data_IF_445178348610
#
_entry.id   IF_445178348610
#
_cell.length_a   1.000
_cell.length_b   1.000
_cell.length_c   1.000
_cell.angle_alpha   90.00
_cell.angle_beta   90.00
_cell.angle_gamma   90.00
#
_symmetry.space_group_name_H-M   'P 1'
#
loop_
_entity.id
_entity.type
_entity.pdbx_description
1 polymer ?
#
# COMPACT_ATOMS: atom_id res chain seq x y z
N UNK A 1 27.62 -9.47 -2.89
CA UNK A 1 26.88 -8.82 -2.25
C UNK A 1 25.76 -10.01 -1.51
N UNK A 2 26.45 -10.02 -0.41
CA UNK A 2 26.57 -10.64 1.14
C UNK A 2 25.07 -10.97 1.63
N UNK A 3 24.15 -10.38 0.63
CA UNK A 3 22.33 -10.12 0.95
C UNK A 3 22.76 -9.90 2.58
N UNK A 4 23.22 -8.67 2.86
CA UNK A 4 23.37 -8.13 4.59
C UNK A 4 22.87 -6.83 4.27
N UNK A 5 21.79 -6.65 5.24
CA UNK A 5 20.94 -5.41 4.75
C UNK A 5 21.65 -4.45 6.13
N UNK A 6 21.50 -2.99 5.33
CA UNK A 6 21.98 -1.83 5.53
C UNK A 6 20.78 -0.74 5.99
N UNK A 7 20.96 0.14 7.40
CA UNK A 7 19.55 0.91 7.31
C UNK A 7 20.76 2.21 6.60
N UNK A 8 20.04 3.16 5.51
CA UNK A 8 20.64 4.40 5.03
C UNK A 8 19.41 5.10 5.26
N UNK A 9 20.00 6.27 5.72
CA UNK A 9 19.72 7.69 6.00
C UNK A 9 19.74 8.28 4.62
N UNK A 10 18.55 9.33 4.12
CA UNK A 10 18.47 10.01 3.14
C UNK A 10 18.91 11.52 3.67
N UNK A 11 20.06 11.91 3.36
CA UNK A 11 20.76 13.01 3.79
C UNK A 11 20.42 14.43 3.21
N UNK A 12 19.83 14.40 2.08
CA UNK A 12 19.71 15.31 1.21
C UNK A 12 18.08 15.81 1.75
N UNK A 13 17.31 15.00 2.63
CA UNK A 13 16.00 14.72 3.28
C UNK A 13 15.43 16.40 3.46
N UNK A 14 16.65 16.81 4.58
CA UNK A 14 16.33 18.31 4.89
C UNK A 14 15.87 17.82 6.70
N UNK A 15 15.55 16.13 7.14
CA UNK A 15 15.43 16.05 8.45
C UNK A 15 16.81 15.72 9.16
N UNK A 16 17.64 15.54 8.76
CA UNK A 16 18.69 15.35 9.52
C UNK A 16 19.48 16.57 9.90
N UNK A 17 19.92 16.59 10.72
CA UNK A 17 20.74 18.20 11.41
C UNK A 17 21.55 17.54 12.47
N UNK A 18 22.69 18.21 12.82
CA UNK A 18 24.14 17.89 13.65
C UNK A 18 23.74 18.41 14.84
N UNK A 19 22.32 19.14 14.84
CA UNK A 19 22.11 19.40 16.64
C UNK A 19 22.01 19.25 17.26
N UNK A 20 21.70 19.34 18.73
CA UNK A 20 20.75 18.71 19.62
C UNK A 20 19.28 18.44 19.52
N UNK A 21 18.81 19.48 18.53
CA UNK A 21 17.25 19.41 18.28
C UNK A 21 16.67 18.03 17.32
N UNK A 22 16.75 17.41 17.94
CA UNK A 22 16.42 16.46 17.09
C UNK A 22 16.27 14.82 18.05
N UNK A 23 15.97 13.68 17.49
CA UNK A 23 16.09 12.42 18.17
C UNK A 23 17.25 11.76 17.36
N UNK A 24 18.33 11.41 18.69
CA UNK A 24 19.37 10.64 18.53
C UNK A 24 19.14 9.11 17.66
N UNK A 25 20.67 9.29 16.20
CA UNK A 25 20.45 8.10 15.82
C UNK A 25 21.04 6.74 16.24
N UNK A 26 21.86 7.39 17.61
CA UNK A 26 22.67 6.51 18.68
C UNK A 26 22.60 6.60 19.76
N UNK A 27 22.77 5.92 21.13
CA UNK A 27 22.71 6.24 22.55
C UNK A 27 24.18 6.18 22.43
N UNK A 28 24.26 6.62 23.77
CA UNK A 28 25.54 6.71 24.71
C UNK A 28 26.75 5.82 24.99
N UNK A 29 25.88 4.52 24.77
CA UNK A 29 26.94 3.18 24.53
C UNK A 29 27.45 2.70 22.62
N UNK A 30 27.01 3.86 21.31
CA UNK A 30 26.91 3.19 20.23
C UNK A 30 26.03 2.70 19.49
N UNK A 31 25.06 2.44 20.79
CA UNK A 31 23.57 1.43 19.92
C UNK A 31 22.58 2.15 19.27
N UNK A 32 21.99 1.53 18.62
CA UNK A 32 20.89 2.30 18.09
C UNK A 32 19.70 2.61 18.75
N UNK A 33 19.30 3.95 18.50
CA UNK A 33 18.32 4.65 19.63
C UNK A 33 16.99 4.03 19.20
N UNK A 34 16.26 4.37 20.45
CA UNK A 34 14.74 3.87 20.20
C UNK A 34 13.87 3.85 19.23
N UNK A 35 14.05 4.44 18.57
CA UNK A 35 13.21 5.41 17.32
C UNK A 35 13.83 4.61 15.68
N UNK A 36 15.20 4.46 16.26
CA UNK A 36 16.09 3.28 15.43
C UNK A 36 15.97 2.21 15.16
N UNK A 37 15.79 1.95 16.29
CA UNK A 37 15.89 -0.02 16.75
C UNK A 37 14.65 0.05 15.85
N UNK A 38 13.37 0.29 16.55
CA UNK A 38 11.96 0.40 15.50
C UNK A 38 11.42 0.32 14.26
N UNK A 39 12.38 1.07 13.16
CA UNK A 39 12.62 1.38 12.28
C UNK A 39 13.03 -0.11 11.52
N UNK A 40 14.16 -0.20 12.13
CA UNK A 40 15.06 -1.52 11.82
C UNK A 40 14.12 -2.92 12.00
N UNK A 41 13.27 -2.63 12.94
CA UNK A 41 12.61 -3.95 13.22
C UNK A 41 10.98 -3.90 12.71
N UNK A 42 10.65 -3.07 11.95
CA UNK A 42 9.97 -2.75 10.75
C UNK A 42 10.22 -2.66 9.62
N UNK A 43 11.34 -2.30 9.14
CA UNK A 43 11.79 -2.80 7.53
C UNK A 43 12.07 -4.75 8.09
N UNK A 44 12.81 -4.88 8.84
CA UNK A 44 13.22 -6.56 8.77
C UNK A 44 12.10 -7.72 8.91
N UNK A 45 10.78 -6.62 9.37
CA UNK A 45 9.44 -7.46 9.07
C UNK A 45 8.51 -7.06 7.79
N UNK A 46 9.02 -6.10 7.34
CA UNK A 46 8.61 -5.73 5.75
C UNK A 46 9.39 -6.61 4.54
N UNK A 47 10.75 -7.07 5.06
CA UNK A 47 11.31 -7.96 4.27
C UNK A 47 11.43 -9.47 4.52
N UNK A 48 10.83 -9.67 5.59
CA UNK A 48 10.32 -10.59 5.76
C UNK A 48 8.88 -11.13 5.05
N UNK A 49 8.12 -10.18 5.07
CA UNK A 49 6.98 -10.46 4.54
C UNK A 49 6.92 -10.28 3.06
N UNK A 50 7.79 -9.46 2.35
CA UNK A 50 8.03 -9.75 0.68
C UNK A 50 8.69 -10.91 0.37
N UNK A 51 9.59 -11.60 0.94
CA UNK A 51 10.38 -12.86 0.78
C UNK A 51 8.91 -13.93 1.07
N UNK A 52 8.47 -13.74 1.87
CA UNK A 52 7.02 -14.72 2.15
C UNK A 52 6.06 -14.66 0.75
N UNK A 53 5.58 -13.35 0.89
CA UNK A 53 4.63 -12.70 -0.50
C UNK A 53 4.88 -13.39 -2.14
N UNK A 54 6.79 -13.44 -2.02
CA UNK A 54 6.87 -14.01 -3.61
C UNK A 54 7.14 -15.52 -3.62
N UNK A 55 7.21 -15.60 -2.30
CA UNK A 55 7.15 -17.61 -2.61
C UNK A 55 5.66 -17.85 -2.73
N UNK A 56 4.59 -17.27 -2.01
CA UNK A 56 3.03 -17.85 -2.36
C UNK A 56 3.00 -17.49 -3.71
N UNK A 57 3.11 -16.32 -3.84
CA UNK A 57 2.93 -15.71 -5.73
C UNK A 57 3.59 -16.41 -6.99
N UNK A 58 4.64 -17.17 -6.70
CA UNK A 58 5.64 -17.80 -7.06
C UNK A 58 4.82 -19.34 -7.28
N UNK A 59 4.05 -19.56 -6.00
CA UNK A 59 3.54 -20.89 -5.81
C UNK A 59 1.92 -21.02 -7.04
N UNK A 60 1.74 -19.74 -6.94
CA UNK A 60 0.29 -19.22 -7.62
C UNK A 60 0.35 -19.40 -8.85
N UNK A 61 1.51 -18.57 -9.48
CA UNK A 61 2.04 -19.29 -10.92
C UNK A 61 2.24 -20.18 -11.06
N UNK A 62 2.66 -21.14 -10.93
CA UNK A 62 3.42 -22.41 -11.11
C UNK A 62 1.64 -23.04 -11.23
N UNK A 63 0.80 -22.69 -10.51
CA UNK A 63 -0.07 -23.33 -10.88
C UNK A 63 -1.23 -22.78 -12.12
N UNK A 64 -0.77 -21.23 -12.39
CA UNK A 64 -1.35 -21.17 -13.80
C UNK A 64 -2.61 -20.04 -13.14
N UNK A 65 -2.63 -19.77 -11.96
CA UNK A 65 -3.59 -18.73 -11.42
C UNK A 65 -3.36 -17.65 -11.01
N UNK A 66 -2.42 -17.30 -11.76
CA UNK A 66 -2.55 -15.52 -12.00
C UNK A 66 -2.85 -15.55 -13.29
N UNK A 67 -3.47 -14.10 -14.21
CA UNK A 67 -3.71 -13.94 -15.02
C UNK A 67 -3.72 -12.16 -15.18
N UNK A 68 -3.71 -11.56 -16.02
CA UNK A 68 -3.17 -10.11 -15.99
C UNK A 68 -4.81 -9.21 -16.17
N UNK A 69 -5.00 -8.49 -15.67
CA UNK A 69 -6.32 -7.97 -15.17
C UNK A 69 -5.82 -6.39 -15.44
N UNK A 70 -6.47 -6.00 -17.06
CA UNK A 70 -6.55 -5.34 -17.83
C UNK A 70 -7.67 -4.03 -16.77
N UNK A 71 -8.07 -3.10 -16.05
CA UNK A 71 -8.94 -2.89 -15.79
C UNK A 71 -9.23 -1.37 -16.90
N UNK A 72 -10.41 -1.03 -16.48
CA UNK A 72 -11.14 0.42 -17.85
C UNK A 72 -11.57 1.27 -16.28
N UNK A 73 -10.82 2.71 -16.77
CA UNK A 73 -11.44 3.34 -15.87
C UNK A 73 -11.80 4.56 -16.84
N UNK A 74 -13.23 4.79 -16.14
CA UNK A 74 -13.43 6.01 -16.93
C UNK A 74 -12.85 7.60 -16.37
N UNK A 75 -12.72 8.29 -16.86
CA UNK A 75 -12.26 9.57 -16.78
C UNK A 75 -12.85 10.00 -17.41
N UNK A 76 -12.94 12.08 -16.75
CA UNK A 76 -13.33 12.93 -17.57
C UNK A 76 -13.18 13.07 -19.52
N UNK A 77 -11.89 12.36 -19.66
CA UNK A 77 -11.38 12.61 -20.89
C UNK A 77 -11.88 11.64 -22.17
N UNK A 78 -12.32 10.36 -21.07
CA UNK A 78 -12.25 8.93 -22.09
C UNK A 78 -12.48 7.70 -21.45
N UNK A 79 -12.40 6.54 -22.01
CA UNK A 79 -11.54 5.76 -21.08
C UNK A 79 -10.27 5.19 -20.91
N UNK A 80 -9.76 4.95 -19.76
CA UNK A 80 -8.17 5.02 -19.68
C UNK A 80 -8.39 3.30 -19.33
N UNK A 81 -7.13 2.34 -19.97
CA UNK A 81 -6.76 1.30 -19.76
C UNK A 81 -6.05 1.35 -18.75
N UNK A 82 -5.95 0.65 -17.56
CA UNK A 82 -4.59 0.74 -16.43
C UNK A 82 -4.52 -0.74 -16.59
N UNK A 83 -2.61 -1.06 -17.06
CA UNK A 83 -2.11 -2.28 -17.15
C UNK A 83 -1.42 -2.59 -16.27
N UNK A 84 -0.63 -3.61 -16.10
CA UNK A 84 0.11 -3.96 -15.00
C UNK A 84 -0.15 -4.79 -13.89
N UNK A 85 -1.62 -4.86 -13.87
CA UNK A 85 -2.23 -5.60 -12.71
C UNK A 85 -2.71 -7.05 -13.23
N UNK A 86 -2.87 -7.70 -11.99
CA UNK A 86 -3.45 -9.12 -12.19
C UNK A 86 -4.11 -9.37 -11.08
N UNK A 87 -4.65 -10.57 -12.03
CA UNK A 87 -5.66 -11.18 -10.83
C UNK A 87 -5.98 -12.84 -10.53
N UNK A 88 -6.30 -13.46 -9.69
CA UNK A 88 -6.16 -14.84 -9.54
C UNK A 88 -7.72 -15.05 -10.40
N UNK A 89 -7.11 -16.60 -11.16
CA UNK A 89 -8.18 -17.53 -11.90
C UNK A 89 -8.98 -17.64 -11.22
N UNK A 90 -10.20 -17.30 -11.02
CA UNK A 90 -11.17 -18.65 -10.33
C UNK A 90 -11.83 -19.40 -10.86
N UNK A 91 -12.30 -19.74 -12.12
CA UNK A 91 -12.50 -20.62 -12.75
C UNK A 91 -11.39 -21.74 -13.09
N UNK A 92 -9.87 -21.27 -13.13
CA UNK A 92 -8.35 -22.07 -12.84
C UNK A 92 -8.83 -22.93 -11.18
N UNK A 93 -8.98 -21.59 -10.60
CA UNK A 93 -8.52 -22.32 -9.14
C UNK A 93 -9.89 -23.19 -8.80
N UNK A 94 -11.00 -22.71 -9.19
CA UNK A 94 -12.16 -24.22 -8.94
C UNK A 94 -11.80 -25.53 -10.03
N UNK A 95 -11.01 -25.64 -10.45
CA UNK A 95 -10.81 -26.28 -11.51
C UNK A 95 -9.07 -26.91 -10.87
N UNK A 96 -8.89 -26.92 -10.03
CA UNK A 96 -7.58 -27.67 -9.37
C UNK A 96 -7.92 -28.83 -9.06
N UNK A 97 -7.07 -29.88 -9.48
CA UNK A 97 -6.81 -30.92 -8.62
C UNK A 97 -6.66 -31.10 -6.91
N UNK A 98 -7.25 -32.66 -6.73
CA UNK A 98 -6.94 -32.18 -5.09
C UNK A 98 -5.74 -32.24 -4.58
N UNK A 99 -4.22 -32.58 -5.15
CA UNK A 99 -2.98 -32.56 -4.49
C UNK A 99 -2.52 -30.83 -5.07
N UNK A 100 -2.72 -30.44 -6.02
CA UNK A 100 -2.56 -29.00 -6.43
C UNK A 100 -3.00 -28.07 -5.17
N UNK A 101 -4.11 -28.60 -5.04
CA UNK A 101 -5.30 -27.76 -3.46
C UNK A 101 -4.54 -27.83 -2.17
N UNK A 102 -4.17 -29.30 -1.70
CA UNK A 102 -3.56 -29.56 -0.75
C UNK A 102 -1.87 -28.70 -0.78
N UNK A 103 -1.07 -28.61 -1.83
CA UNK A 103 -0.11 -28.00 -2.41
C UNK A 103 0.02 -26.45 -2.16
N UNK A 104 -1.48 -25.75 -2.10
CA UNK A 104 -1.63 -24.46 -2.09
C UNK A 104 -1.30 -24.23 -0.82
N UNK A 105 -2.29 -24.86 0.07
CA UNK A 105 -2.68 -24.93 1.34
C UNK A 105 -1.20 -24.68 2.20
N UNK A 106 -0.87 -25.57 1.79
CA UNK A 106 0.64 -26.11 2.77
C UNK A 106 1.43 -24.87 2.23
N UNK A 107 1.32 -24.21 1.53
CA UNK A 107 2.16 -23.20 1.09
C UNK A 107 1.76 -22.03 1.57
N UNK A 108 0.51 -21.98 1.80
CA UNK A 108 -0.38 -20.71 2.17
C UNK A 108 -0.68 -19.55 1.57
N UNK A 109 -0.89 -20.14 0.18
CA UNK A 109 -1.25 -19.47 -1.01
C UNK A 109 -2.91 -19.54 -1.20
N UNK A 110 -3.65 -20.60 -0.77
CA UNK A 110 -4.68 -20.13 -0.58
C UNK A 110 -5.71 -18.90 0.42
N UNK A 111 -5.65 -18.87 1.19
CA UNK A 111 -5.88 -17.77 2.18
C UNK A 111 -5.44 -16.09 0.92
N UNK A 112 -4.68 -16.16 0.22
CA UNK A 112 -4.01 -15.29 -0.79
C UNK A 112 -5.14 -14.74 -1.34
N UNK A 113 -5.11 -16.15 -2.35
CA UNK A 113 -6.14 -16.35 -3.49
C UNK A 113 -7.61 -16.08 -2.88
N UNK A 114 -7.88 -16.68 -2.27
CA UNK A 114 -9.30 -15.43 -1.64
C UNK A 114 -9.46 -14.21 -1.23
N UNK A 115 -8.50 -13.57 -0.50
CA UNK A 115 -8.28 -12.03 -0.34
C UNK A 115 -8.30 -11.39 -1.44
N UNK A 116 -7.68 -11.80 -2.51
CA UNK A 116 -7.17 -10.63 -3.43
C UNK A 116 -9.23 -10.82 -4.34
N UNK A 117 -10.02 -12.16 -4.49
CA UNK A 117 -10.98 -12.46 -5.22
C UNK A 117 -11.87 -11.18 -4.12
N UNK A 118 -11.92 -11.46 -2.99
CA UNK A 118 -13.01 -10.80 -2.35
C UNK A 118 -12.92 -9.84 -2.33
N UNK A 119 -11.34 -8.57 -2.56
CA UNK A 119 -11.05 -7.65 -2.60
C UNK A 119 -11.65 -7.09 -3.85
N UNK A 120 -12.04 -7.63 -5.31
CA UNK A 120 -12.44 -7.07 -5.92
C UNK A 120 -13.68 -6.61 -5.59
N UNK A 121 -14.29 -6.79 -4.90
CA UNK A 121 -15.47 -5.97 -4.62
C UNK A 121 -15.45 -4.85 -3.80
N UNK A 122 -14.43 -4.04 -3.70
CA UNK A 122 -13.98 -2.78 -3.21
C UNK A 122 -13.72 -1.99 -4.72
N UNK A 123 -13.28 -2.32 -5.86
CA UNK A 123 -13.27 -1.80 -6.85
C UNK A 123 -14.07 -0.54 -7.26
N UNK A 124 -15.19 -0.58 -7.11
CA UNK A 124 -16.26 0.66 -6.65
C UNK A 124 -15.76 1.74 -5.72
N UNK A 125 -15.34 1.71 -4.63
CA UNK A 125 -15.09 2.29 -3.74
C UNK A 125 -13.47 3.54 -4.43
N UNK A 126 -12.99 2.30 -4.89
CA UNK A 126 -11.34 3.13 -5.14
C UNK A 126 -11.87 4.31 -6.72
N UNK A 127 -13.31 4.09 -7.30
CA UNK A 127 -13.49 5.14 -8.23
C UNK A 127 -14.11 6.19 -7.32
N UNK A 128 -15.16 5.96 -6.51
CA UNK A 128 -15.75 6.70 -5.63
C UNK A 128 -14.74 7.74 -4.70
N UNK A 129 -13.08 6.98 -4.36
CA UNK A 129 -12.17 8.00 -3.60
C UNK A 129 -11.46 8.84 -4.95
N UNK A 130 -11.56 8.64 -5.81
CA UNK A 130 -10.60 9.15 -7.09
C UNK A 130 -11.84 10.25 -7.01
N UNK A 131 -12.97 9.94 -7.63
CA UNK A 131 -13.60 11.13 -7.71
C UNK A 131 -13.97 12.01 -6.58
N UNK A 132 -13.76 11.55 -5.45
CA UNK A 132 -13.65 12.70 -3.98
C UNK A 132 -12.22 13.45 -4.61
N UNK A 133 -11.10 12.85 -4.36
CA UNK A 133 -10.01 13.41 -4.31
C UNK A 133 -10.08 14.71 -5.36
N UNK A 134 -10.54 14.38 -6.58
CA UNK A 134 -10.52 15.13 -7.59
C UNK A 134 -11.58 16.10 -7.32
N UNK A 135 -12.57 16.27 -6.39
CA UNK A 135 -13.60 17.46 -6.54
C UNK A 135 -12.90 18.16 -5.06
N UNK A 136 -11.77 17.54 -4.49
CA UNK A 136 -11.41 18.62 -3.12
C UNK A 136 -9.95 19.09 -3.88
N UNK A 137 -9.29 18.74 -5.07
CA UNK A 137 -8.65 19.52 -5.58
C UNK A 137 -8.60 20.33 -6.30
N UNK A 138 -9.35 20.12 -6.74
CA UNK A 138 -10.76 21.19 -7.56
C UNK A 138 -11.37 22.33 -6.62
N UNK A 139 -11.45 22.30 -5.40
CA UNK A 139 -12.06 23.01 -4.50
C UNK A 139 -10.72 23.94 -4.43
N UNK A 140 -9.60 23.17 -3.59
CA UNK A 140 -8.53 23.38 -3.15
C UNK A 140 -7.97 24.85 -3.98
N UNK A 141 -7.76 24.39 -5.46
CA UNK A 141 -7.23 25.32 -6.62
C UNK A 141 -8.18 26.79 -6.69
N UNK A 142 -9.72 26.50 -6.52
CA UNK A 142 -10.13 27.74 -6.62
C UNK A 142 -9.99 28.48 -5.21
N UNK A 143 -9.90 28.20 -3.89
CA UNK A 143 -9.49 28.74 -2.95
C UNK A 143 -8.36 29.29 -2.84
N UNK A 144 -7.02 28.82 -3.51
CA UNK A 144 -6.18 29.36 -3.87
C UNK A 144 -5.82 30.36 -4.75
N UNK A 145 -6.18 31.71 -5.14
CA UNK A 145 -5.91 32.83 -5.93
C UNK A 145 -5.18 33.98 -5.32
N UNK A 146 -4.74 33.42 -4.51
CA UNK A 146 -3.81 34.71 -3.45
C UNK A 146 -3.44 34.06 -2.37
N UNK A 147 -2.67 32.34 -2.12
CA UNK A 147 -2.28 32.37 -1.02
C UNK A 147 -2.56 32.30 0.22
N UNK A 148 -3.65 32.84 0.93
CA UNK A 148 -4.33 32.59 2.04
C UNK A 148 -4.84 31.89 1.98
N UNK A 149 -5.15 30.55 2.54
CA UNK A 149 -5.87 29.78 3.10
C UNK A 149 -6.99 30.13 4.07
N UNK A 150 -7.85 30.29 3.26
CA UNK A 150 -9.04 30.73 4.23
C UNK A 150 -9.77 29.42 4.88
N UNK A 151 -8.97 29.61 6.32
CA UNK A 151 -9.58 28.28 7.54
C UNK A 151 -10.56 28.91 8.05
N UNK A 152 -11.36 29.43 7.69
CA UNK A 152 -12.89 30.25 8.30
C UNK A 152 -13.33 29.05 8.65
N UNK A 153 -13.57 27.52 7.53
CA UNK A 153 -14.23 26.49 7.91
C UNK A 153 -14.25 25.58 8.91
N UNK A 154 -12.61 25.63 9.63
CA UNK A 154 -12.05 25.30 10.64
C UNK A 154 -12.84 25.50 11.91
N UNK A 155 -13.22 26.57 11.95
CA UNK A 155 -14.05 27.62 13.48
C UNK A 155 -15.16 27.63 13.70
N UNK A 156 -16.16 26.42 12.33
CA UNK A 156 -17.59 26.73 12.22
C UNK A 156 -17.76 25.23 13.07
N UNK A 157 -17.30 24.82 14.17
CA UNK A 157 -17.64 23.74 15.01
C UNK A 157 -18.21 23.00 14.48
N UNK A 158 -17.96 22.07 13.25
CA UNK A 158 -18.58 20.87 12.61
C UNK A 158 -17.59 19.76 13.04
N UNK A 159 -18.47 19.23 13.72
CA UNK A 159 -17.97 17.54 14.50
C UNK A 159 -18.09 17.05 13.52
N UNK A 160 -16.84 16.02 12.77
CA UNK A 160 -17.17 15.05 11.77
C UNK A 160 -17.83 13.92 12.43
N UNK A 161 -19.20 13.67 12.18
CA UNK A 161 -19.73 12.32 12.56
C UNK A 161 -19.56 11.35 11.87
N UNK A 162 -18.87 10.14 11.97
CA UNK A 162 -18.31 8.49 11.48
C UNK A 162 -19.80 7.96 11.63
N UNK A 163 -20.89 7.88 12.44
CA UNK A 163 -21.62 7.48 12.93
C UNK A 163 -22.61 6.62 11.47
N UNK A 164 -22.23 7.23 10.47
CA UNK A 164 -23.07 6.63 9.14
C UNK A 164 -22.35 6.29 8.43
N UNK A 165 -21.12 5.04 8.97
CA UNK A 165 -19.94 3.84 7.84
C UNK A 165 -20.68 2.34 7.77
#
# INVERSE_FOLDING_TARGET
ENGQQVLCFDEESGLITDGPQGEPFFDEDSNPANGVAEVMNFLTQVQANRVLTDRVCALLQHHGLIQPWPLKVQEAGGERIVEGLYRIDEAALNALPADAVVALRNGGALPLAYCQLLSMQHLPLLGQLIEAHAKTATALQRLAPGGELDLEFLNDGGTFNFSNL
#
